data_IF_289748453258
#
_entry.id   IF_289748453258
#
_cell.length_a   1.000
_cell.length_b   1.000
_cell.length_c   1.000
_cell.angle_alpha   90.00
_cell.angle_beta   90.00
_cell.angle_gamma   90.00
#
_symmetry.space_group_name_H-M   'P 1'
#
loop_
_entity.id
_entity.type
_entity.pdbx_description
1 polymer ?
#
# COMPACT_ATOMS: atom_id res chain seq x y z
N UNK A 1 -19.84 39.99 -25.74
CA UNK A 1 -19.25 40.44 -24.73
C UNK A 1 -19.29 40.36 -23.40
N UNK A 2 -19.47 39.42 -22.76
CA UNK A 2 -19.93 38.78 -21.33
C UNK A 2 -18.32 38.69 -20.53
N UNK A 3 -18.65 39.21 -19.29
CA UNK A 3 -17.80 39.65 -17.86
C UNK A 3 -17.40 38.30 -17.49
N UNK A 4 -16.05 37.84 -18.01
CA UNK A 4 -15.49 36.64 -17.91
C UNK A 4 -14.11 36.86 -16.01
N UNK A 5 -14.36 38.66 -15.60
CA UNK A 5 -13.51 38.69 -14.90
C UNK A 5 -13.83 38.43 -13.46
N UNK A 6 -15.47 38.18 -13.28
CA UNK A 6 -15.96 38.32 -11.84
C UNK A 6 -15.78 37.11 -11.02
N UNK A 7 -16.15 35.95 -11.84
CA UNK A 7 -15.61 34.09 -11.10
C UNK A 7 -14.58 34.29 -10.94
N UNK A 8 -13.19 34.77 -11.46
CA UNK A 8 -12.10 34.64 -10.86
C UNK A 8 -11.89 35.44 -9.81
N UNK A 9 -12.03 36.34 -9.53
CA UNK A 9 -12.03 37.25 -7.86
C UNK A 9 -13.07 36.76 -7.05
N UNK A 10 -14.22 35.94 -7.35
CA UNK A 10 -14.99 35.88 -6.26
C UNK A 10 -14.32 34.15 -5.82
N UNK A 11 -13.87 32.99 -6.51
CA UNK A 11 -12.82 32.27 -6.76
C UNK A 11 -11.61 32.86 -5.62
N UNK A 12 -11.40 33.57 -6.14
CA UNK A 12 -10.21 34.47 -5.23
C UNK A 12 -10.17 34.33 -4.18
N UNK A 13 -11.62 35.01 -3.55
CA UNK A 13 -11.77 35.55 -2.25
C UNK A 13 -12.47 34.03 -1.65
N UNK A 14 -13.13 32.87 -2.15
CA UNK A 14 -13.65 32.05 -1.67
C UNK A 14 -12.51 31.09 -0.93
N UNK A 15 -11.35 31.24 -1.94
CA UNK A 15 -9.61 30.32 -1.55
C UNK A 15 -9.14 31.29 -0.20
N UNK A 16 -9.26 32.56 0.02
CA UNK A 16 -8.66 32.93 0.37
C UNK A 16 -9.46 33.20 2.19
N UNK A 17 -10.92 33.15 2.05
CA UNK A 17 -11.44 32.53 3.90
C UNK A 17 -11.34 30.79 3.65
N UNK A 18 -11.47 30.15 2.70
CA UNK A 18 -11.06 29.00 3.21
C UNK A 18 -9.53 28.99 4.15
N UNK A 19 -8.34 29.63 3.22
CA UNK A 19 -7.38 29.56 3.73
C UNK A 19 -7.38 30.15 5.52
N UNK A 20 -8.22 31.14 5.69
CA UNK A 20 -8.60 31.68 6.93
C UNK A 20 -9.14 31.06 8.12
N UNK A 21 -10.18 30.27 7.58
CA UNK A 21 -10.82 29.31 8.24
C UNK A 21 -9.80 27.78 8.90
N UNK A 22 -9.50 27.32 7.73
CA UNK A 22 -7.92 26.52 8.00
C UNK A 22 -6.71 26.89 9.06
N UNK A 23 -6.75 28.09 8.79
CA UNK A 23 -5.62 28.65 9.90
C UNK A 23 -6.24 28.76 11.07
N UNK A 24 -7.84 28.93 11.00
CA UNK A 24 -8.16 28.79 12.49
C UNK A 24 -8.20 27.67 12.87
N UNK A 25 -8.87 26.60 12.19
CA UNK A 25 -8.91 25.69 12.75
C UNK A 25 -7.43 25.16 13.19
N UNK A 26 -6.19 24.91 12.25
CA UNK A 26 -4.70 24.38 12.85
C UNK A 26 -4.50 25.47 14.45
N UNK A 27 -4.61 26.27 14.38
CA UNK A 27 -4.85 27.48 15.78
C UNK A 27 -5.65 26.69 17.08
N UNK A 28 -6.50 26.47 16.26
CA UNK A 28 -7.37 25.58 17.70
C UNK A 28 -6.64 24.14 17.57
N UNK A 29 -6.34 23.21 16.79
CA UNK A 29 -5.96 22.02 17.23
C UNK A 29 -4.49 21.94 17.81
N UNK A 30 -3.82 23.34 17.61
CA UNK A 30 -2.60 23.43 18.82
C UNK A 30 -2.64 24.05 19.95
N UNK A 31 -3.66 25.05 19.91
CA UNK A 31 -3.69 25.59 21.24
C UNK A 31 -4.95 25.15 22.13
N UNK A 32 -6.08 24.41 21.74
CA UNK A 32 -6.93 24.10 22.35
C UNK A 32 -6.25 22.52 22.89
N UNK A 33 -5.18 22.12 22.82
CA UNK A 33 -4.59 21.17 23.19
C UNK A 33 -4.73 20.54 24.37
N UNK A 34 -5.39 20.82 25.27
CA UNK A 34 -6.15 20.54 26.51
C UNK A 34 -6.29 18.87 26.57
N UNK A 35 -5.74 18.25 27.38
CA UNK A 35 -5.68 16.90 27.02
C UNK A 35 -6.83 15.64 27.35
N UNK A 36 -8.13 16.14 27.05
CA UNK A 36 -9.65 16.22 27.57
C UNK A 36 -10.49 15.99 26.34
N UNK A 37 -10.32 15.46 25.22
CA UNK A 37 -10.23 15.16 24.54
C UNK A 37 -10.80 13.85 24.23
N UNK A 38 -11.40 13.34 25.17
CA UNK A 38 -11.12 11.92 25.60
C UNK A 38 -11.12 10.79 24.35
N UNK A 39 -9.97 10.22 23.60
CA UNK A 39 -10.08 9.63 22.62
C UNK A 39 -10.31 8.33 22.75
N UNK A 40 -11.06 7.59 23.42
CA UNK A 40 -12.36 6.87 23.75
C UNK A 40 -13.73 6.90 22.80
N UNK A 41 -13.79 8.45 23.47
CA UNK A 41 -15.30 8.77 23.30
C UNK A 41 -15.26 9.24 21.44
N UNK A 42 -13.85 9.55 20.83
CA UNK A 42 -13.66 9.82 19.97
C UNK A 42 -14.27 8.33 18.68
N UNK A 43 -13.24 7.54 19.28
CA UNK A 43 -13.09 6.01 18.84
C UNK A 43 -14.59 5.52 18.69
N UNK A 44 -15.52 5.74 19.79
CA UNK A 44 -16.54 5.21 19.68
C UNK A 44 -17.85 5.56 18.67
N UNK A 45 -18.00 7.22 18.42
CA UNK A 45 -17.97 7.58 17.47
C UNK A 45 -17.95 7.32 16.13
N UNK A 46 -16.73 7.13 15.79
CA UNK A 46 -16.13 6.70 14.58
C UNK A 46 -16.69 5.20 14.18
N UNK A 47 -17.03 4.31 15.30
CA UNK A 47 -17.17 3.03 15.01
C UNK A 47 -18.78 2.83 15.01
N UNK A 48 -19.45 4.27 15.29
CA UNK A 48 -20.43 4.46 15.28
C UNK A 48 -20.91 5.16 13.69
N UNK A 49 -20.22 5.34 13.32
CA UNK A 49 -19.79 6.26 11.71
C UNK A 49 -19.86 4.80 10.89
N UNK A 50 -18.47 4.16 11.25
CA UNK A 50 -18.65 3.02 10.59
C UNK A 50 -19.46 1.91 10.30
N UNK A 51 -20.44 2.11 11.66
CA UNK A 51 -21.73 0.83 11.57
C UNK A 51 -22.99 1.74 10.29
N UNK A 52 -22.88 2.81 10.64
CA UNK A 52 -23.93 3.14 9.72
C UNK A 52 -23.38 3.45 8.19
N UNK A 53 -22.32 3.18 7.85
CA UNK A 53 -21.98 3.74 6.26
C UNK A 53 -21.50 2.00 5.71
N UNK A 54 -21.22 0.89 6.67
CA UNK A 54 -20.74 0.32 6.12
C UNK A 54 -22.11 -0.90 5.96
N UNK A 55 -22.88 -0.55 7.11
CA UNK A 55 -24.28 -1.31 7.01
C UNK A 55 -25.36 -1.48 5.72
N UNK A 56 -24.35 -0.85 4.40
CA UNK A 56 -24.96 -0.79 3.03
C UNK A 56 -24.42 -1.76 2.43
N UNK A 57 -23.53 -2.47 2.84
CA UNK A 57 -22.54 -3.66 1.74
C UNK A 57 -22.09 -4.60 3.44
N UNK A 58 -22.54 -5.45 3.77
CA UNK A 58 -22.25 -7.13 3.99
C UNK A 58 -23.11 -8.16 4.03
N UNK A 59 -23.77 -8.74 2.93
CA UNK A 59 -24.71 -9.93 3.26
C UNK A 59 -23.71 -11.23 3.52
N UNK A 60 -24.21 -12.09 4.13
CA UNK A 60 -23.48 -13.69 4.30
C UNK A 60 -21.95 -13.73 4.20
N UNK A 61 -21.50 -13.91 5.49
CA UNK A 61 -20.72 -14.64 5.80
C UNK A 61 -20.66 -15.88 6.43
N UNK A 62 -21.63 -16.58 6.01
CA UNK A 62 -21.81 -17.87 7.05
C UNK A 62 -20.40 -19.01 7.18
N UNK A 63 -20.10 -19.09 8.47
CA UNK A 63 -19.63 -20.29 9.18
C UNK A 63 -20.09 -21.18 8.88
N UNK A 64 -19.17 -22.28 8.61
CA UNK A 64 -19.29 -23.56 8.75
C UNK A 64 -17.43 -24.28 9.05
N UNK A 65 -17.85 -25.36 9.74
CA UNK A 65 -16.46 -25.76 10.66
C UNK A 65 -15.46 -26.84 10.19
N UNK A 66 -14.78 -26.75 10.97
CA UNK A 66 -13.84 -27.76 10.87
C UNK A 66 -13.72 -28.69 10.80
N UNK A 67 -13.18 -29.97 9.97
CA UNK A 67 -12.73 -31.62 9.80
C UNK A 67 -10.80 -31.77 9.29
N UNK A 68 -10.94 -32.72 10.32
CA UNK A 68 -9.57 -33.03 10.20
C UNK A 68 -9.67 -34.53 9.63
N UNK A 69 -9.46 -34.77 8.02
CA UNK A 69 -8.75 -36.37 7.77
C UNK A 69 -7.39 -36.45 7.48
N UNK A 70 -6.49 -37.13 7.75
CA UNK A 70 -5.16 -37.99 7.23
C UNK A 70 -6.03 -38.76 6.41
N UNK A 71 -5.44 -39.47 5.22
CA UNK A 71 -4.92 -39.86 4.32
C UNK A 71 -3.93 -39.71 3.23
N UNK A 72 -2.93 -40.91 3.34
CA UNK A 72 -2.44 -41.29 1.81
C UNK A 72 -2.42 -42.23 1.78
N UNK A 73 -1.68 -43.25 0.53
CA UNK A 73 -0.57 -42.43 -0.87
C UNK A 73 -0.71 -42.57 -1.96
N UNK A 74 0.17 -41.94 -2.89
CA UNK A 74 0.24 -42.49 -4.35
C UNK A 74 1.69 -41.83 -4.72
N UNK A 75 2.52 -43.13 -5.20
CA UNK A 75 3.91 -42.71 -5.60
C UNK A 75 3.47 -42.76 -7.28
N UNK A 76 4.26 -41.88 -7.95
CA UNK A 76 5.70 -41.61 -7.93
C UNK A 76 6.42 -40.74 -9.48
N UNK A 77 7.52 -39.99 -9.50
CA UNK A 77 8.55 -40.21 -9.29
C UNK A 77 9.55 -39.56 -9.82
N UNK A 78 10.92 -39.29 -9.72
CA UNK A 78 12.06 -38.88 -10.47
C UNK A 78 12.08 -37.52 -10.78
N UNK A 79 13.00 -36.37 -9.79
CA UNK A 79 14.26 -35.58 -9.88
C UNK A 79 13.86 -34.59 -11.20
N UNK A 80 14.02 -33.14 -10.63
CA UNK A 80 14.95 -31.97 -10.08
C UNK A 80 14.77 -31.16 -9.33
N UNK A 81 15.69 -30.37 -8.60
CA UNK A 81 16.89 -29.72 -8.29
C UNK A 81 16.81 -28.46 -8.95
N UNK A 82 16.39 -27.49 -8.25
CA UNK A 82 17.43 -26.12 -8.52
C UNK A 82 15.79 -25.13 -9.04
N UNK A 83 15.02 -24.68 -8.46
CA UNK A 83 15.13 -22.82 -8.81
C UNK A 83 14.55 -22.48 -9.79
N UNK A 84 13.40 -22.12 -9.20
CA UNK A 84 12.00 -20.47 -9.88
C UNK A 84 11.31 -20.70 -10.28
N UNK A 85 10.29 -19.55 -9.10
CA UNK A 85 8.98 -19.59 -9.49
C UNK A 85 8.84 -18.54 -10.80
N UNK A 86 7.72 -20.00 -11.30
CA UNK A 86 7.19 -19.53 -13.06
C UNK A 86 6.23 -18.47 -12.74
N UNK A 87 6.20 -17.33 -13.78
CA UNK A 87 5.61 -16.22 -14.04
C UNK A 87 5.01 -16.02 -14.66
N UNK A 88 3.96 -16.88 -14.82
CA UNK A 88 2.50 -17.77 -15.80
C UNK A 88 0.95 -17.12 -16.09
N UNK A 89 1.42 -15.86 -16.24
CA UNK A 89 -0.26 -14.77 -16.18
C UNK A 89 0.33 -14.24 -17.32
N UNK A 90 0.33 -13.93 -18.57
CA UNK A 90 0.43 -13.73 -19.72
C UNK A 90 0.35 -14.80 -20.86
N UNK A 91 -0.90 -15.66 -20.75
CA UNK A 91 -1.40 -16.27 -21.86
C UNK A 91 -1.69 -15.47 -23.25
N UNK A 92 -0.43 -15.28 -23.79
CA UNK A 92 -0.39 -14.44 -25.32
C UNK A 92 -1.67 -14.59 -26.41
N UNK A 93 -2.78 -14.13 -26.11
CA UNK A 93 -3.77 -14.77 -27.47
C UNK A 93 -3.51 -14.85 -29.01
N UNK A 94 -2.55 -14.25 -29.46
CA UNK A 94 -2.11 -13.96 -31.00
C UNK A 94 -1.38 -14.76 -31.17
N UNK A 95 -0.76 -15.82 -30.55
CA UNK A 95 -0.36 -17.01 -31.04
C UNK A 95 -0.95 -18.21 -32.60
N UNK A 96 -3.02 -17.84 -32.04
CA UNK A 96 -3.83 -18.76 -32.27
C UNK A 96 -4.05 -18.13 -34.43
N UNK A 97 -3.64 -17.13 -34.06
CA UNK A 97 -4.39 -16.68 -35.36
C UNK A 97 -3.37 -17.02 -36.37
N UNK A 98 -2.55 -17.02 -36.38
CA UNK A 98 -1.54 -17.51 -37.41
C UNK A 98 -1.49 -18.55 -37.92
N UNK A 99 -2.10 -19.83 -37.12
CA UNK A 99 -2.22 -21.10 -37.32
C UNK A 99 -3.78 -21.44 -38.21
N UNK A 100 -4.84 -20.41 -38.25
CA UNK A 100 -5.91 -20.56 -39.05
C UNK A 100 -5.54 -19.82 -40.73
N UNK A 101 -5.03 -18.91 -40.48
CA UNK A 101 -4.86 -18.58 -41.52
C UNK A 101 -4.22 -19.60 -42.88
N UNK A 102 -3.16 -20.15 -42.37
CA UNK A 102 -2.14 -21.16 -42.97
C UNK A 102 -3.19 -22.38 -43.44
N UNK A 103 -4.19 -22.70 -42.65
CA UNK A 103 -5.04 -24.01 -43.07
C UNK A 103 -6.07 -23.72 -43.91
N UNK A 104 -6.18 -22.53 -43.92
CA UNK A 104 -7.52 -21.67 -45.00
C UNK A 104 -7.19 -21.70 -46.58
N UNK A 105 -5.26 -21.43 -46.24
CA UNK A 105 -4.90 -21.72 -47.70
C UNK A 105 -4.26 -22.81 -48.61
N UNK A 106 -4.33 -24.32 -47.59
CA UNK A 106 -4.27 -25.34 -48.13
C UNK A 106 -5.78 -26.06 -48.53
N UNK A 107 -6.48 -25.80 -48.10
CA UNK A 107 -8.17 -26.36 -48.61
C UNK A 107 -8.13 -26.17 -50.15
N UNK A 108 -8.16 -24.94 -50.56
CA UNK A 108 -8.44 -24.76 -51.72
C UNK A 108 -7.73 -25.40 -53.54
N UNK A 109 -7.72 -26.25 -53.03
CA UNK A 109 -6.74 -27.18 -54.33
C UNK A 109 -7.55 -28.35 -54.55
N UNK A 110 -8.76 -27.99 -55.61
CA UNK A 110 -9.56 -28.80 -56.87
C UNK A 110 -9.67 -28.09 -58.06
N UNK A 111 -9.65 -29.29 -59.25
CA UNK A 111 -9.07 -28.63 -60.50
C UNK A 111 -9.53 -26.93 -61.05
N UNK A 112 -8.26 -26.55 -61.64
CA UNK A 112 -8.14 -25.71 -62.53
C UNK A 112 -9.28 -25.79 -64.09
N UNK A 113 -10.52 -25.32 -63.76
CA UNK A 113 -11.13 -25.01 -64.58
C UNK A 113 -11.29 -23.40 -65.27
N UNK A 114 -11.53 -23.34 -66.76
CA UNK A 114 -11.18 -22.30 -67.55
C UNK A 114 -10.35 -20.95 -67.08
N UNK A 115 -9.71 -20.62 -67.58
CA UNK A 115 -8.42 -19.00 -67.78
C UNK A 115 -9.53 -18.20 -67.92
N UNK A 116 -9.81 -17.21 -66.54
CA UNK A 116 -10.33 -16.36 -66.16
C UNK A 116 -10.32 -15.05 -67.25
N UNK A 117 -11.60 -14.87 -68.15
CA UNK A 117 -11.58 -14.12 -69.38
C UNK A 117 -11.21 -12.64 -69.05
N UNK A 118 -9.75 -11.68 -69.54
CA UNK A 118 -9.16 -10.85 -69.04
C UNK A 118 -9.46 -9.47 -69.32
N UNK A 119 -11.40 -9.51 -69.09
CA UNK A 119 -11.74 -8.51 -68.35
C UNK A 119 -11.23 -7.24 -67.56
N UNK A 120 -10.31 -6.90 -67.76
CA UNK A 120 -9.38 -5.39 -66.87
C UNK A 120 -10.47 -4.56 -65.81
N UNK A 121 -10.14 -4.75 -64.75
CA UNK A 121 -11.12 -3.72 -63.79
C UNK A 121 -11.46 -2.88 -64.29
N UNK A 122 -13.29 -2.78 -64.16
CA UNK A 122 -13.48 -1.93 -65.07
C UNK A 122 -13.54 -0.51 -64.17
N UNK A 123 -12.95 1.11 -64.86
CA UNK A 123 -12.76 2.24 -64.18
C UNK A 123 -13.49 2.40 -63.24
N UNK A 124 -14.83 2.04 -62.86
CA UNK A 124 -15.91 2.56 -62.15
C UNK A 124 -15.62 1.67 -60.81
N UNK A 125 -15.37 0.54 -61.12
CA UNK A 125 -15.12 -0.25 -60.01
C UNK A 125 -12.86 -0.07 -59.39
N UNK A 126 -13.10 0.44 -60.11
CA UNK A 126 -11.37 0.82 -59.97
C UNK A 126 -11.01 1.97 -58.78
N UNK A 127 -12.07 3.17 -59.41
CA UNK A 127 -12.43 4.23 -58.79
C UNK A 127 -12.89 3.87 -57.44
N UNK A 128 -14.20 2.88 -57.20
CA UNK A 128 -14.66 2.49 -55.80
C UNK A 128 -13.48 2.07 -54.88
N UNK A 129 -13.30 1.01 -55.36
CA UNK A 129 -12.00 0.86 -54.87
C UNK A 129 -10.73 1.45 -54.06
N UNK A 130 -10.30 2.25 -55.14
CA UNK A 130 -9.88 3.79 -54.29
C UNK A 130 -10.69 4.64 -53.69
N UNK A 131 -11.62 4.40 -53.50
CA UNK A 131 -12.33 5.09 -52.11
C UNK A 131 -13.02 4.59 -51.04
N UNK A 132 -12.89 3.29 -50.91
CA UNK A 132 -13.31 2.32 -50.14
C UNK A 132 -11.54 2.37 -49.24
N UNK A 133 -10.52 2.10 -50.28
CA UNK A 133 -8.91 2.02 -49.63
C UNK A 133 -8.84 3.22 -49.23
N UNK A 134 -8.73 4.36 -49.54
CA UNK A 134 -8.53 5.95 -48.86
C UNK A 134 -9.37 6.17 -47.66
N UNK A 135 -10.64 5.80 -47.55
CA UNK A 135 -11.15 5.72 -46.34
C UNK A 135 -11.05 4.55 -45.35
N UNK A 136 -10.12 3.42 -45.69
CA UNK A 136 -9.64 2.32 -44.21
C UNK A 136 -8.02 3.14 -44.25
N UNK A 137 -7.88 3.80 -45.23
CA UNK A 137 -6.27 4.59 -44.42
C UNK A 137 -6.84 5.61 -43.86
N UNK A 138 -7.73 6.53 -43.68
CA UNK A 138 -8.44 7.66 -42.83
C UNK A 138 -8.91 6.79 -41.44
N UNK A 139 -9.48 5.95 -41.78
CA UNK A 139 -9.83 5.32 -40.48
C UNK A 139 -8.72 4.53 -39.60
N UNK A 140 -7.58 3.66 -40.10
CA UNK A 140 -6.08 3.46 -39.77
C UNK A 140 -5.91 4.91 -39.23
N UNK A 141 -5.56 5.98 -39.93
CA UNK A 141 -4.84 6.91 -39.50
C UNK A 141 -5.62 7.57 -37.85
N UNK A 142 -6.99 7.10 -38.45
CA UNK A 142 -7.56 7.70 -37.12
C UNK A 142 -7.07 6.75 -35.69
N UNK A 143 -7.21 5.51 -35.53
CA UNK A 143 -6.72 4.43 -35.21
C UNK A 143 -5.42 4.51 -34.17
N UNK A 144 -4.11 4.60 -35.17
CA UNK A 144 -2.80 5.05 -34.66
C UNK A 144 -3.14 6.06 -33.97
N UNK A 145 -3.62 7.37 -34.18
CA UNK A 145 -3.71 8.59 -33.83
C UNK A 145 -4.41 7.93 -31.86
N UNK A 146 -5.18 7.74 -31.82
CA UNK A 146 -5.83 7.11 -30.59
C UNK A 146 -4.85 6.46 -29.88
N UNK A 147 -3.91 5.76 -30.83
CA UNK A 147 -3.13 4.62 -29.90
C UNK A 147 -2.37 5.11 -29.39
N UNK A 148 -1.38 6.07 -30.21
CA UNK A 148 -0.61 6.95 -29.53
C UNK A 148 -0.77 8.05 -28.40
N UNK A 149 -2.01 8.56 -28.78
CA UNK A 149 -2.88 8.99 -27.11
C UNK A 149 -2.51 8.45 -26.08
N UNK A 150 -3.57 6.99 -26.40
CA UNK A 150 -3.49 6.20 -25.01
C UNK A 150 -2.05 6.04 -24.28
N UNK A 151 -0.78 5.39 -25.93
CA UNK A 151 0.29 5.23 -24.90
C UNK A 151 0.81 6.45 -24.20
N UNK A 152 0.73 7.91 -24.87
CA UNK A 152 1.12 9.29 -24.20
C UNK A 152 0.42 9.16 -22.70
N UNK A 153 -1.16 8.98 -22.51
CA UNK A 153 -1.78 8.67 -21.43
C UNK A 153 -1.16 7.86 -20.24
N UNK A 154 -0.89 6.79 -20.62
CA UNK A 154 -0.56 5.39 -20.11
C UNK A 154 0.94 5.59 -19.38
N UNK A 155 2.11 6.05 -20.39
CA UNK A 155 3.23 6.95 -19.87
C UNK A 155 3.03 7.79 -18.79
N UNK A 156 2.36 9.26 -18.62
CA UNK A 156 2.20 10.13 -17.66
C UNK A 156 1.64 9.67 -16.77
N UNK A 157 0.54 8.07 -16.53
CA UNK A 157 0.39 7.91 -15.87
C UNK A 157 1.04 6.96 -14.94
N UNK A 158 2.13 6.23 -15.68
CA UNK A 158 3.17 5.41 -15.51
C UNK A 158 4.53 6.15 -14.53
N UNK A 159 4.61 7.45 -15.00
CA UNK A 159 5.27 8.67 -14.06
C UNK A 159 4.68 8.64 -13.02
N UNK A 160 3.87 9.24 -12.86
CA UNK A 160 2.87 9.51 -12.14
C UNK A 160 2.88 8.20 -10.23
N UNK A 161 2.91 7.40 -10.68
CA UNK A 161 2.84 6.15 -9.95
C UNK A 161 4.03 5.74 -9.72
N UNK A 162 5.21 5.97 -10.36
CA UNK A 162 6.72 6.23 -9.89
C UNK A 162 7.32 7.63 -8.84
N UNK A 163 6.64 8.41 -9.05
CA UNK A 163 6.62 9.30 -8.48
C UNK A 163 6.29 9.46 -6.67
N UNK A 164 5.03 8.76 -6.87
CA UNK A 164 4.41 8.17 -5.61
C UNK A 164 4.79 6.70 -5.06
N UNK A 165 5.49 6.22 -5.54
CA UNK A 165 6.04 5.22 -5.10
C UNK A 165 7.79 5.79 -4.73
N UNK A 166 8.14 6.73 -4.97
CA UNK A 166 9.43 6.76 -4.61
C UNK A 166 9.29 7.56 -3.05
N UNK A 167 8.17 8.56 -3.43
CA UNK A 167 7.70 9.71 -2.46
C UNK A 167 7.72 8.59 -1.29
N UNK A 168 6.34 7.73 -1.23
CA UNK A 168 6.50 6.60 0.03
C UNK A 168 7.58 6.17 0.60
N UNK A 169 8.59 5.69 -0.59
CA UNK A 169 9.84 4.09 -0.33
C UNK A 169 10.67 6.22 0.68
N UNK A 170 10.62 6.99 0.31
CA UNK A 170 11.89 7.89 1.27
C UNK A 170 10.87 8.45 2.64
N UNK A 171 9.51 8.12 2.23
CA UNK A 171 8.83 8.41 3.94
C UNK A 171 9.30 7.25 4.73
N UNK A 172 8.98 5.96 4.42
CA UNK A 172 9.64 4.82 5.06
C UNK A 172 10.62 4.42 5.43
N UNK A 173 11.62 5.04 4.18
CA UNK A 173 13.38 5.11 5.20
C UNK A 173 13.19 6.17 6.03
N UNK A 174 13.02 7.09 5.98
CA UNK A 174 12.83 8.36 6.68
C UNK A 174 12.25 7.89 8.31
N UNK A 175 11.06 7.51 8.59
CA UNK A 175 10.31 6.53 9.13
C UNK A 175 10.95 5.25 9.99
N UNK A 176 11.74 4.68 9.10
CA UNK A 176 12.81 3.31 9.70
C UNK A 176 14.15 4.08 10.46
N UNK A 177 14.84 4.68 9.74
CA UNK A 177 15.66 5.79 10.43
C UNK A 177 15.21 6.02 11.52
N UNK A 178 13.99 6.52 12.14
CA UNK A 178 14.14 7.54 13.05
C UNK A 178 13.41 6.70 14.56
N UNK A 179 12.93 5.31 14.04
CA UNK A 179 12.65 4.38 14.33
C UNK A 179 13.99 3.46 15.52
N UNK A 180 14.55 3.36 14.36
CA UNK A 180 16.68 2.83 14.81
C UNK A 180 16.61 3.53 16.12
N UNK A 181 16.57 5.09 15.87
CA UNK A 181 17.41 6.12 16.52
C UNK A 181 16.79 6.05 17.62
N UNK A 182 15.36 6.34 17.74
CA UNK A 182 14.17 6.30 19.39
C UNK A 182 14.67 4.26 20.38
N UNK A 183 14.79 3.40 18.89
CA UNK A 183 15.32 2.04 19.82
C UNK A 183 16.28 1.88 20.56
N UNK A 184 17.57 2.60 19.81
CA UNK A 184 18.85 2.73 20.67
C UNK A 184 18.86 3.92 21.39
N UNK A 185 18.03 5.14 21.58
CA UNK A 185 17.97 5.99 22.66
C UNK A 185 17.50 5.28 23.59
N UNK A 186 16.19 4.48 23.60
CA UNK A 186 15.04 3.39 24.73
C UNK A 186 16.56 2.30 25.13
N UNK A 187 17.13 1.50 24.92
CA UNK A 187 18.15 0.74 24.60
C UNK A 187 19.28 1.36 25.71
N UNK A 188 19.82 2.51 25.35
CA UNK A 188 20.84 3.35 26.14
C UNK A 188 20.04 3.36 27.42
N UNK A 189 19.12 4.29 27.87
CA UNK A 189 17.88 4.75 28.77
C UNK A 189 18.16 3.09 29.61
N UNK A 190 17.75 1.97 29.21
CA UNK A 190 17.65 0.76 30.04
C UNK A 190 19.13 0.20 30.26
N UNK A 191 19.80 0.83 29.69
CA UNK A 191 21.49 0.52 29.97
C UNK A 191 21.34 1.27 31.53
N UNK A 192 21.22 2.74 31.00
CA UNK A 192 21.65 3.54 32.46
C UNK A 192 20.88 3.73 34.08
N UNK A 193 19.56 2.71 33.37
CA UNK A 193 18.69 2.86 34.81
C UNK A 193 18.93 1.33 35.12
N UNK A 194 19.79 -0.02 34.45
CA UNK A 194 19.85 -1.16 35.32
C UNK A 194 21.37 -0.48 35.79
N UNK A 195 22.35 0.37 35.71
CA UNK A 195 23.52 0.74 36.44
C UNK A 195 23.45 1.37 37.26
N UNK A 196 22.21 2.62 37.68
CA UNK A 196 21.73 3.10 38.62
C UNK A 196 20.93 2.13 39.64
N UNK A 197 20.35 1.06 39.32
CA UNK A 197 19.79 0.35 39.83
C UNK A 197 21.26 -0.57 41.01
N UNK A 198 22.01 -1.38 40.03
CA UNK A 198 23.82 -1.85 40.56
C UNK A 198 23.94 -1.02 41.54
N UNK A 199 24.30 0.50 41.57
CA UNK A 199 24.74 1.03 41.88
C UNK A 199 23.86 1.45 43.84
N UNK A 200 22.54 1.45 43.34
CA UNK A 200 21.78 1.42 44.63
C UNK A 200 22.42 0.28 45.47
N UNK A 201 22.00 -1.20 44.60
CA UNK A 201 22.14 -2.36 45.40
C UNK A 201 23.80 -2.17 46.26
N UNK A 202 24.78 -1.71 45.45
CA UNK A 202 25.64 -1.48 46.14
C UNK A 202 25.88 -0.37 47.70
N UNK A 203 25.26 0.42 47.35
CA UNK A 203 24.64 1.45 48.48
C UNK A 203 24.02 0.13 49.69
N UNK A 204 23.08 -0.02 49.39
CA UNK A 204 22.43 -0.82 50.12
C UNK A 204 23.06 -2.15 51.17
N UNK A 205 24.27 -3.07 50.36
CA UNK A 205 25.55 -3.96 50.84
C UNK A 205 26.33 -2.99 51.96
N UNK A 206 26.41 -1.85 51.59
CA UNK A 206 27.85 -1.04 52.36
C UNK A 206 27.41 -0.25 53.31
N UNK A 207 25.71 -0.36 53.21
CA UNK A 207 24.99 0.35 54.67
C UNK A 207 25.60 -0.49 56.25
N UNK A 208 25.72 0.69 57.19
CA UNK A 208 26.17 0.58 58.87
C UNK A 208 25.20 -0.24 59.29
N UNK A 209 24.85 -1.10 60.48
CA UNK A 209 23.93 -1.87 60.66
C UNK A 209 22.60 -0.71 61.48
N UNK A 210 23.08 0.42 61.42
CA UNK A 210 21.87 1.53 62.09
C UNK A 210 22.24 3.04 61.12
N UNK A 211 21.55 2.78 59.73
CA UNK A 211 21.81 3.89 58.59
C UNK A 211 21.17 4.95 59.05
N UNK A 212 21.62 6.07 58.05
CA UNK A 212 20.26 7.54 58.48
C UNK A 212 18.89 7.24 58.05
N UNK A 213 18.00 7.35 58.98
CA UNK A 213 16.70 7.66 58.00
C UNK A 213 16.48 8.30 57.44
N UNK A 214 17.58 9.59 57.10
CA UNK A 214 17.26 10.36 55.48
C UNK A 214 17.68 9.33 54.03
N UNK A 215 18.95 8.96 54.13
CA UNK A 215 19.44 7.84 53.22
C UNK A 215 18.30 6.84 53.02
N UNK A 216 17.53 6.17 54.17
CA UNK A 216 16.80 5.38 54.02
C UNK A 216 15.33 5.71 53.27
N UNK A 217 14.97 6.88 53.83
CA UNK A 217 13.68 7.65 52.84
C UNK A 217 14.41 7.60 51.53
N UNK A 218 15.20 8.11 51.01
CA UNK A 218 15.97 8.11 49.57
C UNK A 218 15.99 6.97 48.99
N UNK A 219 16.61 6.00 49.30
CA UNK A 219 16.52 4.67 49.28
C UNK A 219 15.00 4.13 48.68
N UNK A 220 14.07 4.25 49.78
CA UNK A 220 12.48 3.73 49.60
C UNK A 220 12.22 4.55 48.38
N UNK A 221 11.86 5.71 48.38
CA UNK A 221 11.63 6.83 47.49
C UNK A 221 12.37 6.60 46.19
N UNK A 222 13.13 5.84 45.89
CA UNK A 222 13.22 5.65 44.62
C UNK A 222 13.80 4.40 44.51
N UNK A 223 12.82 3.37 45.07
CA UNK A 223 12.59 2.09 45.00
C UNK A 223 11.00 2.25 44.79
N UNK A 224 10.32 3.40 44.82
CA UNK A 224 8.81 3.09 44.98
C UNK A 224 8.81 3.64 43.25
N UNK A 225 9.57 4.97 43.08
CA UNK A 225 9.50 5.80 41.47
C UNK A 225 9.86 4.67 40.67
N UNK A 226 11.06 3.54 41.05
CA UNK A 226 11.33 2.81 40.03
C UNK A 226 10.16 1.62 39.81
N UNK A 227 9.21 1.11 40.76
CA UNK A 227 8.79 0.08 40.81
C UNK A 227 7.24 1.01 39.95
N UNK A 228 7.12 2.04 40.12
CA UNK A 228 5.88 2.95 39.12
C UNK A 228 6.35 3.27 37.59
N UNK A 229 7.75 3.47 37.11
CA UNK A 229 8.29 3.03 36.17
C UNK A 229 8.15 1.82 35.92
N UNK A 230 8.69 0.76 36.16
CA UNK A 230 8.15 -0.26 35.99
C UNK A 230 6.84 -0.76 35.42
N UNK A 231 5.58 -0.05 36.25
CA UNK A 231 4.49 -0.27 35.97
C UNK A 231 3.98 0.16 34.67
N UNK A 232 4.52 1.99 34.59
CA UNK A 232 3.88 2.54 33.46
C UNK A 232 5.05 1.95 31.83
N UNK A 233 5.87 1.05 32.16
CA UNK A 233 6.51 0.61 30.81
C UNK A 233 5.55 -0.85 30.58
N UNK A 234 4.91 -1.59 31.73
CA UNK A 234 4.19 -3.05 31.61
C UNK A 234 3.35 -2.44 30.67
N UNK A 235 2.44 -1.10 31.24
CA UNK A 235 1.07 -0.84 30.47
C UNK A 235 1.45 -0.31 29.47
N UNK A 236 2.41 0.13 28.95
CA UNK A 236 2.97 1.11 27.44
C UNK A 236 2.86 -0.44 26.76
N UNK A 237 3.62 -1.06 26.99
CA UNK A 237 3.75 -2.61 26.18
C UNK A 237 2.72 -3.63 25.81
N UNK A 238 1.54 -3.46 27.29
CA UNK A 238 0.51 -3.71 26.90
C UNK A 238 -0.46 -3.20 26.03
N UNK A 239 -0.54 -1.91 25.82
CA UNK A 239 -1.11 -1.03 25.12
C UNK A 239 -0.75 -1.52 23.42
N UNK A 240 0.76 -1.30 23.34
CA UNK A 240 1.15 -1.77 22.21
C UNK A 240 0.74 -3.20 21.53
N UNK A 241 1.00 -3.90 22.15
CA UNK A 241 0.27 -5.75 21.72
C UNK A 241 -1.24 -5.69 21.73
N UNK A 242 -1.75 -4.91 21.96
CA UNK A 242 -3.41 -4.45 22.06
C UNK A 242 -3.64 -4.48 20.64
N UNK A 243 -3.03 -3.58 20.28
CA UNK A 243 -2.87 -2.46 19.13
C UNK A 243 -2.39 -3.44 17.88
N UNK A 244 -2.02 -4.30 17.96
CA UNK A 244 -1.52 -5.87 17.07
C UNK A 244 0.12 -5.55 16.45
N UNK A 245 0.85 -4.47 17.25
CA UNK A 245 1.98 -4.30 16.96
C UNK A 245 2.84 -5.53 17.18
N UNK A 246 2.75 -6.78 16.73
CA UNK A 246 3.47 -8.15 17.15
C UNK A 246 4.55 -7.80 17.14
N UNK A 247 6.17 -7.67 17.85
CA UNK A 247 7.22 -7.80 17.36
C UNK A 247 7.69 -8.97 16.48
N UNK A 248 7.03 -10.02 16.64
CA UNK A 248 7.76 -11.75 16.40
C UNK A 248 7.81 -12.13 14.85
N UNK A 249 8.44 -10.80 14.21
CA UNK A 249 8.50 -11.47 13.00
C UNK A 249 9.97 -10.56 12.06
N UNK A 250 10.50 -9.78 12.99
CA UNK A 250 11.96 -10.11 12.92
C UNK A 250 12.64 -11.42 12.58
N UNK A 251 13.35 -11.13 11.39
CA UNK A 251 14.01 -12.95 11.48
C UNK A 251 14.48 -13.26 12.08
N UNK A 252 14.28 -14.75 12.30
CA UNK A 252 15.50 -15.79 12.91
C UNK A 252 16.59 -15.60 12.06
N UNK A 253 17.65 -15.43 12.62
CA UNK A 253 18.78 -15.63 11.26
C UNK A 253 19.21 -17.40 11.02
N UNK A 254 19.01 -17.62 9.95
CA UNK A 254 19.37 -19.70 9.43
C UNK A 254 20.47 -19.82 9.69
N UNK A 255 20.87 -21.08 10.35
CA UNK A 255 22.30 -21.63 10.45
C UNK A 255 22.68 -22.91 9.78
#
# INVERSE_FOLDING_TARGET
MLPEGIDAVTSRAARHDLARRLSHLARRLTYDGSDDVDEMMVGSQLEQLEKVVGGARSAESKKLPYQTSFDSPGRSDAGSVLGSPVSSLFRSRFSDLSASLHREREAEKEPEDEAPSKKGMTGTQAKKVIAEMNKLNEELSTVVNNLKARQEESEHIQGLLIERAERAAQRIIFLQNRISYLEEELQENDGELQHLRICLKAVEIQMPPHPDKELQRCIATFKDDYQALKRKRAHRASMASVRGFDPLQMGSPLR
#
